data_IF_262947136439
#
_entry.id   IF_262947136439
#
_cell.length_a   1.000
_cell.length_b   1.000
_cell.length_c   1.000
_cell.angle_alpha   90.00
_cell.angle_beta   90.00
_cell.angle_gamma   90.00
#
_symmetry.space_group_name_H-M   'P 1'
#
loop_
_entity.id
_entity.type
_entity.pdbx_description
1 polymer ?
#
# COMPACT_ATOMS: atom_id res chain seq x y z
N UNK A 1 -25.72 -11.35 -7.57
CA UNK A 1 -24.46 -10.92 -8.09
C UNK A 1 -24.14 -9.51 -7.28
N UNK A 2 -23.17 -10.59 -6.50
CA UNK A 2 -21.98 -9.48 -6.01
C UNK A 2 -20.82 -10.17 -5.90
N UNK A 3 -20.04 -9.44 -7.28
CA UNK A 3 -18.81 -9.77 -7.42
C UNK A 3 -18.04 -9.22 -6.25
N UNK A 4 -17.34 -10.36 -4.68
CA UNK A 4 -16.80 -10.32 -3.74
C UNK A 4 -15.74 -10.63 -4.87
N UNK A 5 -14.46 -9.42 -5.45
CA UNK A 5 -13.07 -9.06 -5.85
C UNK A 5 -12.67 -9.92 -4.71
N UNK A 6 -12.21 -10.89 -4.98
CA UNK A 6 -11.12 -12.05 -4.36
C UNK A 6 -10.09 -10.98 -3.87
N UNK A 7 -9.69 -10.72 -2.67
CA UNK A 7 -8.46 -10.18 -2.16
C UNK A 7 -7.75 -10.30 -2.63
N UNK A 8 -7.10 -11.31 -3.37
CA UNK A 8 -5.92 -11.92 -3.20
C UNK A 8 -5.52 -11.56 -5.04
N UNK A 9 -5.90 -11.42 -5.96
CA UNK A 9 -5.57 -11.24 -7.23
C UNK A 9 -5.47 -9.94 -7.96
N UNK A 10 -5.38 -8.85 -7.10
CA UNK A 10 -4.28 -7.23 -7.82
C UNK A 10 -2.94 -7.77 -8.83
N UNK A 11 -2.71 -8.97 -8.62
CA UNK A 11 -1.31 -9.61 -9.91
C UNK A 11 -0.08 -8.89 -9.16
N UNK A 12 -0.09 -7.43 -8.59
CA UNK A 12 1.17 -6.67 -8.04
C UNK A 12 1.96 -7.22 -7.00
N UNK A 13 3.03 -7.77 -6.59
CA UNK A 13 3.62 -7.38 -5.50
C UNK A 13 3.19 -6.76 -4.73
N UNK A 14 2.99 -5.40 -4.57
CA UNK A 14 2.54 -4.71 -3.83
C UNK A 14 1.66 -3.95 -4.65
N UNK A 15 0.41 -3.83 -3.33
CA UNK A 15 -0.65 -3.08 -4.13
C UNK A 15 -1.02 -1.85 -2.56
N UNK A 16 -0.45 -0.60 -3.05
CA UNK A 16 -1.28 0.24 -1.77
C UNK A 16 -3.02 0.58 -2.33
N UNK A 17 -3.30 0.75 -1.46
CA UNK A 17 -4.85 0.92 -1.51
C UNK A 17 -5.04 2.40 -1.57
N UNK A 18 -6.30 3.12 -1.97
CA UNK A 18 -6.95 4.10 -1.84
C UNK A 18 -6.50 5.33 -0.98
N UNK A 19 -6.12 6.41 -1.02
CA UNK A 19 -5.82 7.30 -0.06
C UNK A 19 -6.85 7.91 0.79
N UNK A 20 -6.82 7.57 2.05
CA UNK A 20 -7.70 8.07 2.89
C UNK A 20 -7.36 9.01 3.76
N UNK A 21 -8.02 10.18 3.51
CA UNK A 21 -7.57 11.31 4.54
C UNK A 21 -7.98 11.34 6.08
N UNK A 22 -8.81 10.42 6.66
CA UNK A 22 -9.03 10.32 7.85
C UNK A 22 -8.49 9.12 8.52
N UNK A 23 -7.41 8.55 7.60
CA UNK A 23 -6.18 7.67 8.17
C UNK A 23 -4.98 7.98 8.22
N UNK A 24 -4.16 7.53 9.27
CA UNK A 24 -2.89 8.45 9.48
C UNK A 24 -2.20 7.13 8.40
N UNK A 25 -2.74 5.99 8.19
CA UNK A 25 -1.72 5.20 7.67
C UNK A 25 -2.43 4.92 6.14
N UNK A 26 -1.66 4.41 5.08
CA UNK A 26 -2.16 3.85 3.97
C UNK A 26 -2.54 2.15 4.14
N UNK A 27 -3.39 1.22 4.06
CA UNK A 27 -3.06 0.34 3.58
C UNK A 27 -2.70 -0.60 2.51
N UNK A 28 -1.87 -1.47 2.56
CA UNK A 28 -0.48 -2.11 1.63
C UNK A 28 -0.61 -3.27 1.63
N UNK A 29 -1.60 -4.47 1.10
CA UNK A 29 -1.57 -5.13 0.07
C UNK A 29 -0.06 -5.71 -0.08
N UNK A 30 0.21 -6.89 0.21
CA UNK A 30 1.65 -7.83 -0.28
C UNK A 30 1.53 -8.66 -0.27
N UNK A 31 1.95 -9.50 -1.84
CA UNK A 31 1.74 -10.64 -2.27
C UNK A 31 2.20 -11.75 -1.51
N UNK A 32 0.88 -12.69 -0.85
CA UNK A 32 1.48 -13.61 -0.03
C UNK A 32 2.14 -13.46 1.54
N UNK A 33 2.05 -12.42 2.23
CA UNK A 33 1.80 -11.45 3.52
C UNK A 33 0.89 -11.44 3.77
N UNK A 34 -0.65 -10.87 3.13
CA UNK A 34 -1.55 -10.06 3.42
C UNK A 34 -1.30 -8.42 3.47
N UNK A 35 -2.48 -7.87 4.33
CA UNK A 35 -2.80 -6.36 4.00
C UNK A 35 -2.64 -6.30 5.27
N UNK A 36 -1.18 -4.42 5.35
CA UNK A 36 -1.05 -3.76 6.52
C UNK A 36 -0.97 -2.75 6.49
N UNK A 37 -1.47 -1.91 7.63
CA UNK A 37 -1.65 -0.23 7.63
C UNK A 37 -0.09 -0.37 7.42
N UNK A 38 0.65 0.56 6.89
CA UNK A 38 2.42 1.49 6.88
C UNK A 38 2.35 2.85 6.92
N UNK A 39 2.78 3.54 7.69
CA UNK A 39 3.07 5.02 6.99
C UNK A 39 4.01 5.42 6.10
N UNK A 40 4.43 6.44 5.47
CA UNK A 40 5.53 6.83 4.69
C UNK A 40 7.00 6.49 5.10
N UNK A 41 7.14 6.38 6.23
CA UNK A 41 8.60 5.71 6.77
C UNK A 41 8.68 4.65 6.92
N UNK A 42 7.61 3.86 7.22
CA UNK A 42 7.59 1.86 7.31
C UNK A 42 7.63 1.33 6.23
N UNK A 43 6.76 2.38 5.17
CA UNK A 43 6.73 1.43 3.64
C UNK A 43 7.92 1.05 3.46
N UNK A 44 9.28 1.81 2.40
CA UNK A 44 9.96 1.67 1.90
C UNK A 44 10.96 0.36 2.25
N UNK A 45 11.26 0.35 3.85
CA UNK A 45 12.16 -0.55 4.53
C UNK A 45 10.89 -2.06 4.78
N UNK A 46 9.75 -1.28 4.84
CA UNK A 46 8.93 -3.17 4.88
C UNK A 46 8.82 -3.84 3.63
N UNK A 47 8.89 -3.09 2.38
CA UNK A 47 8.71 -3.73 1.26
C UNK A 47 9.89 -4.10 1.11
N UNK A 48 11.05 -3.31 1.19
CA UNK A 48 12.57 -3.83 1.00
C UNK A 48 12.94 -5.59 1.87
N UNK A 49 11.63 -5.32 3.27
CA UNK A 49 12.14 -6.84 3.86
C UNK A 49 11.96 -8.02 3.16
N UNK A 50 10.40 -7.75 2.68
CA UNK A 50 9.14 -9.03 2.01
C UNK A 50 9.99 -9.21 0.35
N UNK A 51 10.19 -7.75 -0.12
CA UNK A 51 10.88 -7.96 -1.59
C UNK A 51 11.72 -6.98 -1.86
N UNK A 52 13.42 -8.17 -1.60
CA UNK A 52 14.68 -7.53 -2.06
C UNK A 52 14.80 -6.72 -2.92
N UNK A 53 14.37 -7.20 -3.96
CA UNK A 53 14.43 -6.76 -5.07
C UNK A 53 13.48 -5.82 -6.06
N UNK A 54 12.86 -5.43 -5.29
CA UNK A 54 11.65 -4.50 -5.97
C UNK A 54 11.58 -2.99 -6.12
N UNK A 55 11.36 -2.90 -7.40
CA UNK A 55 11.44 -1.37 -8.10
C UNK A 55 9.94 -0.60 -7.57
N UNK A 56 10.48 0.16 -7.09
CA UNK A 56 9.36 0.99 -6.64
C UNK A 56 8.63 2.16 -7.45
N UNK A 57 9.32 2.51 -8.37
CA UNK A 57 9.46 2.90 -9.38
C UNK A 57 8.59 2.53 -10.88
N UNK A 58 8.79 1.18 -10.94
CA UNK A 58 8.09 0.73 -11.60
C UNK A 58 6.28 -0.18 -11.18
N UNK A 59 5.69 0.05 -12.08
CA UNK A 59 3.95 0.32 -11.61
C UNK A 59 3.71 -1.07 -11.69
N UNK A 60 4.18 -2.16 -12.70
CA UNK A 60 4.31 -3.31 -12.43
C UNK A 60 4.34 -4.06 -11.13
N UNK A 61 5.67 -3.66 -10.47
CA UNK A 61 5.69 -4.09 -9.15
C UNK A 61 5.10 -3.52 -7.91
N UNK A 62 4.83 -1.97 -8.02
CA UNK A 62 3.92 -1.48 -6.96
C UNK A 62 2.98 -0.39 -7.44
N UNK A 63 1.84 -1.11 -7.34
CA UNK A 63 0.79 -0.64 -7.95
C UNK A 63 -0.06 0.22 -6.82
N UNK A 64 -0.47 1.66 -7.48
CA UNK A 64 -0.71 2.42 -6.68
C UNK A 64 -2.50 2.41 -7.03
N UNK A 65 -3.02 2.36 -6.32
CA UNK A 65 -5.12 2.73 -6.61
C UNK A 65 -5.32 4.18 -7.17
N UNK A 66 -4.82 4.48 -6.12
CA UNK A 66 -4.80 6.33 -6.89
C UNK A 66 -3.45 7.17 -5.84
N UNK A 67 -3.28 8.38 -6.67
CA UNK A 67 -2.32 9.49 -6.14
C UNK A 67 -0.83 8.99 -5.95
N UNK A 68 -0.47 8.19 -6.80
CA UNK A 68 0.96 7.68 -7.03
C UNK A 68 2.10 8.32 -5.73
N UNK A 69 2.68 7.61 -4.46
CA UNK A 69 4.01 8.05 -3.84
C UNK A 69 3.19 9.02 -2.62
N UNK A 70 1.76 9.57 -2.69
CA UNK A 70 1.03 10.94 -1.83
C UNK A 70 0.65 9.77 -0.50
N UNK A 71 1.02 10.25 0.46
CA UNK A 71 0.44 9.32 1.70
C UNK A 71 -0.13 11.16 3.13
N UNK A 72 -0.99 10.33 3.43
CA UNK A 72 -2.22 10.97 4.00
C UNK A 72 -1.24 11.85 4.99
N UNK A 73 -1.48 13.64 4.66
CA UNK A 73 -0.65 14.27 5.82
C UNK A 73 -0.67 13.61 7.30
N UNK A 74 0.23 13.49 7.88
CA UNK A 74 0.62 13.12 9.35
C UNK A 74 0.06 14.73 10.01
N UNK A 75 -1.61 14.49 10.44
CA UNK A 75 -1.62 15.51 11.62
C UNK A 75 -1.16 15.22 12.84
N UNK A 76 0.16 15.57 13.40
CA UNK A 76 0.20 15.69 14.89
C UNK A 76 -0.75 16.63 15.86
N UNK A 77 -2.10 15.81 16.19
CA UNK A 77 -2.42 16.20 16.87
C UNK A 77 -4.37 16.47 16.62
N UNK A 78 -5.21 16.24 16.22
CA UNK A 78 -6.17 15.85 16.71
C UNK A 78 -6.68 14.91 16.89
N UNK A 79 -7.05 14.60 18.74
CA UNK A 79 -7.93 13.61 19.34
C UNK A 79 -7.16 13.16 20.23
#
# INVERSE_FOLDING_TARGET
>A
MTNTTNPVESGYPVFVEPFDEDSRYRLVRLRGLGCEPLEREEFEPRIRRAFPDIDFDDPEQVHWADRPGQWPAWHPGEA
#
